data_IF_910833654053
#
_entry.id   IF_910833654053
#
_cell.length_a   1.000
_cell.length_b   1.000
_cell.length_c   1.000
_cell.angle_alpha   90.00
_cell.angle_beta   90.00
_cell.angle_gamma   90.00
#
_symmetry.space_group_name_H-M   'P 1'
#
loop_
_entity.id
_entity.type
_entity.pdbx_description
1 polymer ?
#
# COMPACT_ATOMS: atom_id res chain seq x y z
N UNK A 1 -130.32 -63.79 -16.24
CA UNK A 1 -129.45 -63.44 -17.24
C UNK A 1 -128.26 -62.36 -16.35
N UNK A 2 -127.22 -63.74 -15.60
CA UNK A 2 -125.86 -63.65 -15.19
C UNK A 2 -125.87 -65.00 -14.44
N UNK A 3 -124.69 -65.34 -14.69
CA UNK A 3 -123.42 -65.69 -16.10
C UNK A 3 -122.34 -64.54 -15.19
N UNK A 4 -121.40 -65.30 -14.75
CA UNK A 4 -119.88 -64.49 -14.36
C UNK A 4 -119.27 -65.05 -13.45
N UNK A 5 -118.77 -66.31 -13.57
CA UNK A 5 -118.01 -67.32 -12.07
C UNK A 5 -116.47 -67.09 -12.95
N UNK A 6 -115.67 -66.27 -11.95
CA UNK A 6 -113.97 -66.75 -12.23
C UNK A 6 -113.53 -67.37 -10.63
N UNK A 7 -113.03 -68.22 -10.79
CA UNK A 7 -112.26 -69.08 -10.17
C UNK A 7 -111.45 -68.43 -9.39
N UNK A 8 -111.27 -68.72 -8.07
CA UNK A 8 -110.31 -68.90 -6.99
C UNK A 8 -109.28 -69.86 -7.41
N UNK A 9 -107.91 -69.76 -7.72
CA UNK A 9 -107.04 -70.84 -7.92
C UNK A 9 -106.14 -70.36 -6.54
N UNK A 10 -106.99 -71.42 -5.47
CA UNK A 10 -106.41 -72.05 -3.95
C UNK A 10 -104.92 -72.68 -4.27
N UNK A 11 -103.44 -71.61 -4.51
CA UNK A 11 -102.48 -72.19 -4.85
C UNK A 11 -101.49 -72.04 -3.33
N UNK A 12 -101.02 -73.33 -2.99
CA UNK A 12 -100.66 -73.47 -1.36
C UNK A 12 -98.94 -73.61 -1.76
N UNK A 13 -98.76 -72.64 -0.84
CA UNK A 13 -96.77 -72.74 -1.12
C UNK A 13 -96.51 -73.59 -0.11
N UNK A 14 -95.28 -74.73 -0.63
CA UNK A 14 -94.84 -75.45 0.55
C UNK A 14 -93.20 -75.53 0.62
N UNK A 15 -92.54 -75.82 1.13
CA UNK A 15 -91.18 -76.15 1.64
C UNK A 15 -89.95 -74.84 1.83
N UNK A 16 -88.82 -74.76 1.87
CA UNK A 16 -88.18 -74.17 2.34
C UNK A 16 -88.86 -72.45 2.01
N UNK A 17 -88.97 -72.29 0.98
CA UNK A 17 -89.70 -70.71 0.98
C UNK A 17 -91.26 -70.74 1.30
N UNK A 18 -92.15 -71.70 2.30
CA UNK A 18 -92.92 -71.25 3.16
C UNK A 18 -92.63 -71.01 4.45
N UNK A 19 -91.67 -71.68 4.81
CA UNK A 19 -91.02 -71.44 5.98
C UNK A 19 -90.46 -70.31 6.06
N UNK A 20 -89.63 -69.51 5.19
CA UNK A 20 -89.09 -68.18 5.01
C UNK A 20 -89.95 -67.22 5.19
N UNK A 21 -91.26 -67.41 4.46
CA UNK A 21 -92.48 -66.36 4.17
C UNK A 21 -93.22 -66.39 5.50
N UNK A 22 -93.38 -67.86 6.57
CA UNK A 22 -93.77 -67.41 7.74
C UNK A 22 -92.99 -67.03 8.81
N UNK A 23 -91.91 -67.39 8.85
CA UNK A 23 -90.88 -66.18 9.51
C UNK A 23 -90.40 -65.04 9.53
N UNK A 24 -90.76 -64.44 8.08
CA UNK A 24 -91.20 -62.88 7.99
C UNK A 24 -91.70 -62.39 8.08
N UNK A 25 -93.04 -63.00 7.93
CA UNK A 25 -94.64 -62.45 8.71
C UNK A 25 -94.47 -62.43 10.41
N UNK A 26 -93.86 -63.29 10.84
CA UNK A 26 -94.32 -63.02 12.30
C UNK A 26 -92.87 -62.21 12.74
N UNK A 27 -91.70 -62.06 12.03
CA UNK A 27 -91.17 -60.76 12.27
C UNK A 27 -91.15 -58.87 11.94
N UNK A 28 -92.40 -59.35 11.43
CA UNK A 28 -93.60 -58.26 10.70
C UNK A 28 -94.29 -57.89 11.96
N UNK A 29 -94.88 -59.16 12.66
CA UNK A 29 -96.03 -58.93 13.40
C UNK A 29 -97.29 -59.26 12.14
N UNK A 30 -97.00 -60.04 11.20
CA UNK A 30 -98.56 -59.88 9.96
C UNK A 30 -98.68 -60.86 9.83
N UNK A 31 -99.90 -61.54 9.50
CA UNK A 31 -100.18 -62.92 8.49
C UNK A 31 -99.42 -62.93 7.79
N UNK A 32 -98.90 -64.21 7.37
CA UNK A 32 -98.17 -64.78 6.20
C UNK A 32 -99.09 -63.95 4.97
N UNK A 33 -100.21 -64.34 5.09
CA UNK A 33 -101.39 -63.79 3.66
C UNK A 33 -101.14 -62.44 3.44
N UNK A 34 -101.12 -61.73 4.23
CA UNK A 34 -100.96 -60.51 4.25
C UNK A 34 -99.29 -59.54 4.18
N UNK A 35 -98.49 -60.50 4.40
CA UNK A 35 -97.01 -60.29 3.79
C UNK A 35 -96.73 -60.97 2.40
N UNK A 36 -97.55 -61.81 1.97
CA UNK A 36 -97.44 -62.27 1.12
C UNK A 36 -98.10 -61.23 -0.42
N UNK A 37 -99.69 -60.66 0.02
CA UNK A 37 -99.99 -59.77 -0.82
C UNK A 37 -99.15 -58.38 -1.06
N UNK A 38 -98.30 -58.03 0.24
CA UNK A 38 -97.44 -56.93 0.41
C UNK A 38 -96.48 -56.98 -0.47
N UNK A 39 -95.97 -58.24 -0.29
CA UNK A 39 -94.80 -58.49 -1.37
C UNK A 39 -94.82 -58.98 -3.00
N UNK A 40 -96.60 -59.24 -3.05
CA UNK A 40 -97.25 -59.54 -4.81
C UNK A 40 -97.43 -58.00 -5.07
N UNK A 41 -98.04 -57.21 -4.01
CA UNK A 41 -97.90 -56.06 -4.56
C UNK A 41 -96.84 -55.17 -4.69
N UNK A 42 -95.48 -55.57 -3.79
CA UNK A 42 -94.41 -54.57 -4.70
C UNK A 42 -93.78 -55.49 -5.40
N UNK A 43 -93.77 -56.65 -5.42
CA UNK A 43 -93.57 -57.37 -7.02
C UNK A 43 -94.35 -56.67 -7.96
N UNK A 44 -95.67 -56.66 -8.02
CA UNK A 44 -96.30 -55.95 -9.11
C UNK A 44 -95.96 -54.21 -9.11
N UNK A 45 -95.90 -53.43 -8.39
CA UNK A 45 -95.31 -52.37 -8.19
C UNK A 45 -94.06 -52.18 -8.83
N UNK A 46 -93.18 -53.60 -8.70
CA UNK A 46 -91.48 -53.60 -9.19
C UNK A 46 -91.89 -53.78 -10.47
N UNK A 47 -93.40 -54.43 -11.01
CA UNK A 47 -92.76 -55.68 -12.17
C UNK A 47 -93.91 -54.57 -13.07
N UNK A 48 -94.29 -53.29 -12.78
CA UNK A 48 -94.78 -52.19 -13.57
C UNK A 48 -94.00 -50.93 -13.52
N UNK A 49 -93.01 -50.87 -12.85
CA UNK A 49 -91.97 -49.92 -12.74
C UNK A 49 -90.19 -50.21 -12.69
N UNK A 50 -90.28 -51.33 -12.69
CA UNK A 50 -88.99 -52.06 -12.76
C UNK A 50 -88.76 -51.99 -14.38
N UNK A 51 -88.40 -51.27 -15.23
CA UNK A 51 -87.61 -51.63 -16.63
C UNK A 51 -86.07 -52.25 -16.56
N UNK A 52 -86.54 -53.68 -16.29
CA UNK A 52 -85.23 -54.51 -16.33
C UNK A 52 -84.07 -53.86 -17.34
N UNK A 53 -83.32 -53.37 -16.88
CA UNK A 53 -82.15 -52.96 -18.09
C UNK A 53 -81.25 -54.28 -18.10
N UNK A 54 -81.97 -54.86 -19.39
CA UNK A 54 -81.91 -56.18 -19.92
C UNK A 54 -80.29 -56.31 -20.05
N UNK A 55 -79.19 -57.35 -20.53
CA UNK A 55 -77.89 -57.02 -21.01
C UNK A 55 -78.05 -56.05 -22.14
N UNK A 56 -79.30 -56.50 -22.99
CA UNK A 56 -78.94 -55.97 -24.10
C UNK A 56 -79.57 -54.61 -23.96
N UNK A 57 -79.97 -53.92 -23.27
CA UNK A 57 -80.26 -52.46 -23.26
C UNK A 57 -78.52 -51.79 -22.71
N UNK A 58 -77.98 -52.57 -21.65
CA UNK A 58 -76.58 -52.29 -21.44
C UNK A 58 -75.63 -52.11 -22.64
N UNK A 59 -75.57 -53.07 -23.29
CA UNK A 59 -74.98 -53.37 -24.07
C UNK A 59 -75.07 -52.68 -25.53
N UNK A 60 -76.62 -51.92 -25.80
CA UNK A 60 -76.47 -51.18 -26.35
C UNK A 60 -76.26 -49.58 -26.21
N UNK A 61 -76.83 -49.38 -24.71
CA UNK A 61 -75.98 -48.30 -24.47
C UNK A 61 -74.18 -47.83 -24.43
N UNK A 62 -73.86 -49.06 -24.06
CA UNK A 62 -72.20 -49.35 -24.37
C UNK A 62 -71.84 -49.15 -25.82
N UNK A 63 -72.62 -49.55 -26.70
CA UNK A 63 -72.43 -49.16 -28.53
C UNK A 63 -72.74 -47.93 -28.61
N UNK A 64 -74.00 -47.08 -28.04
CA UNK A 64 -74.25 -46.04 -28.23
C UNK A 64 -72.67 -44.88 -27.87
N UNK A 65 -72.42 -44.89 -26.63
CA UNK A 65 -71.22 -44.57 -26.34
C UNK A 65 -70.23 -44.83 -27.15
N UNK A 66 -69.79 -45.68 -26.98
CA UNK A 66 -68.55 -46.27 -27.94
C UNK A 66 -68.68 -45.75 -29.37
N UNK A 67 -69.73 -45.90 -30.35
CA UNK A 67 -70.09 -45.09 -31.28
C UNK A 67 -69.70 -43.55 -31.13
N UNK A 68 -70.08 -42.53 -30.26
CA UNK A 68 -69.95 -41.73 -29.60
C UNK A 68 -68.32 -40.79 -29.16
N UNK A 69 -67.83 -41.83 -28.11
CA UNK A 69 -66.42 -41.52 -28.60
C UNK A 69 -65.52 -42.18 -29.70
N UNK A 70 -65.85 -42.68 -30.72
CA UNK A 70 -65.32 -42.73 -31.66
C UNK A 70 -65.00 -41.75 -32.60
N UNK A 71 -66.64 -41.20 -32.91
CA UNK A 71 -67.02 -39.56 -33.25
C UNK A 71 -66.20 -38.64 -32.56
N UNK A 72 -65.85 -38.59 -31.14
CA UNK A 72 -65.26 -38.01 -30.28
C UNK A 72 -63.70 -37.61 -31.03
N UNK A 73 -63.41 -39.13 -31.22
CA UNK A 73 -62.01 -39.16 -31.06
C UNK A 73 -61.54 -38.90 -32.88
N UNK A 74 -62.66 -39.49 -33.99
CA UNK A 74 -62.56 -38.79 -35.00
C UNK A 74 -62.36 -37.27 -35.49
N UNK A 75 -63.38 -36.58 -34.53
CA UNK A 75 -63.32 -35.06 -34.70
C UNK A 75 -62.28 -34.28 -34.16
N UNK A 76 -61.92 -35.13 -32.79
CA UNK A 76 -60.40 -34.40 -32.34
C UNK A 76 -59.11 -34.59 -32.84
N UNK A 77 -59.26 -35.87 -34.20
CA UNK A 77 -57.97 -36.38 -34.70
C UNK A 77 -58.09 -35.35 -35.91
N UNK A 78 -59.22 -35.09 -36.48
CA UNK A 78 -59.32 -34.46 -37.29
C UNK A 78 -59.25 -32.66 -37.19
N UNK A 79 -59.51 -32.46 -36.23
CA UNK A 79 -58.82 -31.10 -35.55
C UNK A 79 -57.41 -30.71 -35.49
N UNK A 80 -57.13 -32.04 -34.79
CA UNK A 80 -55.46 -32.10 -34.67
C UNK A 80 -54.63 -31.98 -35.83
N UNK A 81 -55.01 -32.84 -37.32
CA UNK A 81 -54.54 -32.54 -38.16
C UNK A 81 -54.76 -31.23 -39.25
N UNK A 82 -55.98 -30.80 -38.73
CA UNK A 82 -56.11 -28.89 -38.94
C UNK A 82 -55.21 -28.47 -38.55
N UNK A 83 -55.04 -28.58 -37.37
CA UNK A 83 -54.15 -27.89 -36.32
C UNK A 83 -52.42 -27.89 -37.28
N UNK A 84 -52.13 -29.24 -37.14
CA UNK A 84 -50.92 -29.61 -37.41
C UNK A 84 -50.74 -28.83 -39.09
N UNK A 85 -51.69 -29.06 -39.99
CA UNK A 85 -51.59 -28.44 -41.55
C UNK A 85 -51.20 -26.80 -41.13
N UNK A 86 -52.20 -25.80 -40.41
CA UNK A 86 -52.21 -24.32 -40.05
C UNK A 86 -50.50 -24.53 -39.22
N UNK A 87 -49.96 -25.04 -38.20
CA UNK A 87 -49.21 -24.69 -38.05
C UNK A 87 -47.55 -24.99 -39.36
N UNK A 88 -47.83 -26.18 -40.35
CA UNK A 88 -46.98 -26.61 -41.10
C UNK A 88 -46.87 -25.55 -41.84
N UNK A 89 -48.25 -25.06 -42.51
CA UNK A 89 -48.31 -23.81 -43.60
C UNK A 89 -48.00 -22.32 -43.06
N UNK A 90 -47.74 -22.40 -41.63
CA UNK A 90 -47.31 -20.70 -40.98
C UNK A 90 -45.75 -20.82 -40.87
N UNK A 91 -44.80 -22.12 -40.24
CA UNK A 91 -43.75 -22.40 -40.45
C UNK A 91 -42.79 -22.36 -41.59
N UNK A 92 -43.54 -23.25 -42.95
CA UNK A 92 -43.00 -22.60 -43.98
C UNK A 92 -43.52 -21.36 -45.19
N UNK A 93 -44.39 -20.52 -44.34
CA UNK A 93 -44.93 -19.19 -44.40
C UNK A 93 -43.30 -18.21 -43.86
N UNK A 94 -43.59 -18.52 -42.86
CA UNK A 94 -42.15 -17.80 -41.80
C UNK A 94 -40.04 -18.09 -42.29
N UNK A 95 -40.06 -19.45 -42.70
CA UNK A 95 -39.25 -19.64 -43.38
C UNK A 95 -39.17 -18.89 -44.72
N UNK A 96 -40.15 -19.19 -45.43
CA UNK A 96 -40.06 -18.24 -47.03
C UNK A 96 -40.30 -16.69 -46.78
N UNK A 97 -40.80 -15.86 -45.91
CA UNK A 97 -40.54 -14.63 -45.25
C UNK A 97 -39.33 -14.55 -44.73
N UNK A 98 -38.39 -15.14 -43.81
CA UNK A 98 -37.44 -15.21 -43.56
C UNK A 98 -36.30 -15.61 -44.63
N UNK A 99 -36.13 -16.34 -45.70
CA UNK A 99 -34.82 -16.60 -46.63
C UNK A 99 -35.75 -15.08 -47.79
N UNK A 100 -36.25 -14.64 -47.71
CA UNK A 100 -36.82 -13.97 -48.45
C UNK A 100 -36.25 -12.57 -47.75
N UNK A 101 -35.98 -12.40 -46.49
CA UNK A 101 -35.31 -10.83 -46.28
C UNK A 101 -34.14 -11.31 -46.01
N UNK A 102 -33.46 -12.44 -46.05
CA UNK A 102 -31.88 -12.71 -46.16
C UNK A 102 -32.19 -13.61 -46.53
N UNK A 103 -31.24 -14.38 -47.70
CA UNK A 103 -30.91 -15.38 -48.23
C UNK A 103 -29.81 -16.35 -47.46
N UNK A 104 -29.88 -17.85 -47.44
CA UNK A 104 -28.98 -18.31 -46.36
C UNK A 104 -27.60 -17.96 -46.58
N UNK A 105 -27.01 -17.50 -47.10
CA UNK A 105 -25.63 -17.13 -47.88
C UNK A 105 -25.66 -15.18 -47.79
N UNK A 106 -26.96 -14.92 -47.26
CA UNK A 106 -26.70 -13.14 -47.04
C UNK A 106 -25.47 -12.77 -45.78
N UNK A 107 -24.19 -11.81 -47.04
CA UNK A 107 -23.21 -11.05 -46.19
C UNK A 107 -23.73 -10.11 -45.67
N UNK A 108 -22.73 -9.58 -44.39
CA UNK A 108 -23.22 -8.37 -44.08
C UNK A 108 -21.75 -7.84 -44.18
N UNK A 109 -21.21 -7.33 -45.18
CA UNK A 109 -19.79 -6.46 -45.51
C UNK A 109 -19.62 -5.63 -44.88
N UNK A 110 -20.58 -4.76 -44.36
CA UNK A 110 -20.28 -3.34 -43.41
C UNK A 110 -19.94 -4.05 -42.17
N UNK A 111 -20.78 -4.99 -41.63
CA UNK A 111 -20.40 -5.88 -40.17
C UNK A 111 -18.55 -6.43 -40.76
N UNK A 112 -18.15 -7.08 -41.75
CA UNK A 112 -16.99 -7.68 -41.78
C UNK A 112 -15.89 -6.56 -41.76
N UNK A 113 -16.09 -5.48 -42.62
CA UNK A 113 -15.10 -4.25 -42.77
C UNK A 113 -15.13 -3.74 -41.72
N UNK A 114 -16.27 -3.42 -41.00
CA UNK A 114 -16.02 -2.74 -39.03
C UNK A 114 -15.22 -3.96 -38.16
N UNK A 115 -15.32 -5.11 -38.58
CA UNK A 115 -14.09 -6.29 -37.57
C UNK A 115 -12.94 -6.09 -38.03
N UNK A 116 -12.80 -5.82 -39.19
CA UNK A 116 -11.54 -5.84 -39.99
C UNK A 116 -10.58 -4.32 -39.23
N UNK A 117 -11.30 -3.47 -39.32
CA UNK A 117 -11.05 -2.38 -38.69
C UNK A 117 -11.13 -2.02 -37.09
N UNK A 118 -11.68 -2.76 -36.67
CA UNK A 118 -11.60 -3.19 -35.37
C UNK A 118 -9.98 -3.87 -34.73
N UNK A 119 -9.82 -5.42 -35.43
CA UNK A 119 -8.95 -6.46 -35.63
C UNK A 119 -7.50 -5.14 -36.00
N UNK A 120 -7.96 -4.14 -36.86
CA UNK A 120 -6.53 -3.35 -37.10
C UNK A 120 -6.20 -2.09 -36.18
N UNK A 121 -7.20 -1.38 -35.33
CA UNK A 121 -6.96 -1.24 -34.51
C UNK A 121 -6.22 -1.02 -32.65
N UNK A 122 -7.22 -2.43 -32.91
CA UNK A 122 -6.69 -3.06 -31.50
C UNK A 122 -4.74 -4.02 -31.89
N UNK A 123 -4.31 -3.80 -32.95
CA UNK A 123 -2.94 -4.21 -33.59
C UNK A 123 -2.46 -2.98 -32.65
N UNK A 124 -2.56 -2.01 -33.14
CA UNK A 124 -2.20 -1.22 -33.78
C UNK A 124 -2.02 0.17 -32.21
N UNK A 125 -2.94 -0.70 -31.17
CA UNK A 125 -2.91 -0.11 -30.01
C UNK A 125 -2.10 -1.03 -29.17
N UNK A 126 -2.00 -2.31 -29.49
CA UNK A 126 -1.03 -2.91 -28.89
C UNK A 126 0.25 -2.73 -29.43
N UNK A 127 0.75 -2.32 -30.14
CA UNK A 127 1.95 -2.04 -30.73
C UNK A 127 2.53 -0.62 -29.76
N UNK A 128 1.30 0.17 -29.66
CA UNK A 128 1.90 1.48 -28.99
C UNK A 128 1.67 1.11 -27.52
N UNK A 129 1.03 0.41 -26.69
CA UNK A 129 1.44 -0.38 -25.34
C UNK A 129 2.96 -0.56 -25.19
N UNK A 130 2.93 -1.57 -26.20
CA UNK A 130 4.29 -2.50 -26.09
C UNK A 130 5.52 -1.40 -26.44
N UNK A 131 5.51 -0.13 -27.28
CA UNK A 131 6.35 0.75 -27.66
C UNK A 131 6.03 1.79 -25.59
N UNK A 132 5.45 2.33 -25.22
CA UNK A 132 4.85 2.78 -23.98
C UNK A 132 5.94 2.11 -22.72
N UNK A 133 5.30 0.69 -22.88
CA UNK A 133 6.06 -0.26 -21.94
C UNK A 133 7.39 -0.35 -21.80
N UNK A 134 7.87 -0.09 -23.13
CA UNK A 134 9.63 -0.13 -23.44
C UNK A 134 10.15 1.18 -23.45
N UNK A 135 9.50 2.27 -23.44
CA UNK A 135 9.77 3.66 -23.23
C UNK A 135 10.06 3.71 -21.10
N UNK A 136 9.04 3.15 -20.96
CA UNK A 136 8.69 3.23 -19.54
C UNK A 136 9.54 2.30 -18.36
N UNK A 137 10.34 1.21 -18.93
CA UNK A 137 11.52 0.38 -18.73
C UNK A 137 12.77 1.20 -18.75
N UNK A 138 12.78 1.74 -20.20
CA UNK A 138 14.30 2.47 -20.62
C UNK A 138 13.98 3.67 -19.87
N UNK A 139 13.31 4.24 -19.19
CA UNK A 139 13.15 5.54 -18.22
C UNK A 139 13.44 4.86 -17.14
N UNK A 140 13.12 3.89 -16.55
CA UNK A 140 12.86 3.00 -14.99
C UNK A 140 14.55 3.01 -15.04
N UNK A 141 15.40 1.83 -16.04
CA UNK A 141 16.57 2.24 -16.03
C UNK A 141 17.41 3.15 -15.97
N UNK A 142 17.10 4.18 -16.37
CA UNK A 142 17.97 5.55 -16.82
C UNK A 142 17.78 6.27 -15.16
N UNK A 143 16.35 6.46 -14.34
CA UNK A 143 16.64 6.54 -12.98
C UNK A 143 17.41 5.55 -12.40
N UNK A 144 17.22 4.54 -11.94
CA UNK A 144 17.71 3.68 -11.18
C UNK A 144 19.24 3.67 -11.58
N UNK A 145 19.59 4.23 -12.70
CA UNK A 145 21.24 4.49 -12.68
C UNK A 145 21.79 5.95 -12.71
N UNK A 146 21.02 6.63 -12.53
CA UNK A 146 21.07 7.92 -12.27
C UNK A 146 21.38 7.99 -10.67
N UNK A 147 20.26 7.46 -9.94
CA UNK A 147 20.41 7.10 -8.27
C UNK A 147 21.86 6.61 -7.52
N UNK A 148 21.82 5.15 -8.62
CA UNK A 148 23.78 4.56 -8.18
C UNK A 148 24.74 5.87 -8.46
N UNK A 149 24.62 6.20 -9.13
CA UNK A 149 25.27 7.54 -9.77
C UNK A 149 25.66 8.64 -8.23
N UNK A 150 24.56 9.06 -7.87
CA UNK A 150 24.33 9.91 -7.43
C UNK A 150 25.10 9.29 -5.65
N UNK A 151 24.58 8.46 -5.31
CA UNK A 151 25.06 7.50 -4.25
C UNK A 151 26.38 7.64 -4.30
N UNK A 152 27.01 6.75 -5.13
CA UNK A 152 28.43 6.81 -5.62
C UNK A 152 28.82 8.36 -4.94
N UNK A 153 28.28 9.39 -5.63
CA UNK A 153 29.24 10.66 -5.44
C UNK A 153 29.01 11.27 -4.02
N UNK A 154 28.06 10.98 -3.45
CA UNK A 154 27.65 11.03 -2.04
C UNK A 154 27.83 10.54 -1.11
N UNK A 155 28.70 9.19 -1.04
CA UNK A 155 29.42 8.48 -0.54
C UNK A 155 30.79 8.71 -0.49
N UNK A 156 31.13 9.19 -2.06
CA UNK A 156 32.69 9.96 -2.45
C UNK A 156 32.77 11.05 -1.37
N UNK A 157 32.09 11.99 -1.65
CA UNK A 157 31.78 13.40 -0.76
C UNK A 157 31.96 13.36 0.52
N UNK A 158 31.19 12.30 0.76
CA UNK A 158 30.76 12.45 2.39
C UNK A 158 32.36 11.71 3.44
N UNK A 159 33.24 10.82 2.55
CA UNK A 159 34.21 10.01 2.67
C UNK A 159 35.56 10.76 2.60
N UNK A 160 35.23 11.77 1.63
CA UNK A 160 36.22 12.78 1.58
C UNK A 160 36.13 14.35 2.65
N UNK A 161 35.31 14.30 3.20
CA UNK A 161 34.80 15.22 4.24
C UNK A 161 35.25 15.04 5.40
N UNK A 162 35.14 13.23 5.80
CA UNK A 162 35.74 12.52 6.79
C UNK A 162 37.41 12.82 6.81
N UNK A 163 37.80 12.43 5.90
CA UNK A 163 39.46 12.87 5.42
C UNK A 163 39.62 13.89 5.99
N UNK A 164 39.04 15.37 5.33
CA UNK A 164 39.12 16.56 5.49
C UNK A 164 39.04 17.18 7.10
N UNK A 165 38.22 16.46 8.02
CA UNK A 165 38.15 16.48 8.90
C UNK A 165 39.38 15.79 9.90
N UNK A 166 39.50 14.93 9.63
CA UNK A 166 40.80 14.20 10.08
C UNK A 166 42.03 15.52 9.86
N UNK A 167 42.52 15.78 8.65
CA UNK A 167 43.38 16.20 8.85
C UNK A 167 43.28 17.21 9.00
N UNK A 168 42.24 18.18 9.29
CA UNK A 168 42.45 19.28 9.77
C UNK A 168 42.41 19.63 11.47
N UNK A 169 41.97 18.34 11.83
CA UNK A 169 41.59 17.92 13.49
C UNK A 169 43.19 17.82 14.16
N UNK A 170 44.11 17.44 12.72
CA UNK A 170 45.46 16.94 13.41
C UNK A 170 46.46 18.04 12.94
N UNK A 171 46.46 19.00 12.26
CA UNK A 171 46.78 20.07 11.91
C UNK A 171 46.41 21.01 13.02
N UNK A 172 45.51 21.10 13.69
CA UNK A 172 45.32 21.92 14.47
C UNK A 172 45.42 21.54 15.97
N UNK A 173 45.68 20.25 15.95
CA UNK A 173 46.79 19.90 17.32
C UNK A 173 47.91 19.90 16.99
N UNK A 174 48.60 19.60 15.85
CA UNK A 174 50.06 19.86 15.66
C UNK A 174 50.29 21.29 15.99
N UNK A 175 49.43 22.54 15.53
CA UNK A 175 49.49 23.56 15.34
C UNK A 175 49.56 24.14 16.94
N UNK A 176 48.45 23.73 18.08
CA UNK A 176 48.60 23.91 19.21
C UNK A 176 49.97 23.56 20.03
N UNK A 177 50.52 22.53 19.74
CA UNK A 177 51.46 21.64 19.87
C UNK A 177 52.71 22.57 19.72
N UNK A 178 52.52 23.30 18.47
CA UNK A 178 54.00 24.21 18.22
C UNK A 178 53.84 25.64 18.76
N UNK A 179 52.36 26.08 19.04
CA UNK A 179 52.97 27.25 19.73
C UNK A 179 52.88 26.39 21.53
N UNK A 180 52.37 25.81 22.57
CA UNK A 180 52.66 25.16 23.40
C UNK A 180 54.69 25.13 23.61
N UNK A 181 54.84 24.21 22.14
CA UNK A 181 56.70 24.37 22.62
C UNK A 181 57.28 25.57 22.45
N UNK A 182 57.00 26.84 21.67
CA UNK A 182 56.96 28.36 21.38
C UNK A 182 57.00 28.98 22.29
N UNK A 183 55.68 28.75 23.16
CA UNK A 183 55.59 29.06 24.64
C UNK A 183 56.41 28.65 25.13
N UNK A 184 56.80 27.56 25.97
CA UNK A 184 58.05 26.54 26.71
C UNK A 184 59.26 27.28 26.64
N UNK A 185 59.53 27.24 25.39
CA UNK A 185 61.24 27.72 24.72
C UNK A 185 61.08 29.57 25.53
N UNK A 186 60.21 30.01 24.91
CA UNK A 186 60.03 31.24 25.58
C UNK A 186 60.42 31.97 26.89
N UNK A 187 59.33 30.89 27.83
CA UNK A 187 59.54 30.88 29.31
C UNK A 187 60.62 30.41 29.61
N UNK A 188 60.97 29.58 29.19
CA UNK A 188 62.87 29.29 29.76
C UNK A 188 63.86 30.08 29.08
N UNK A 189 63.62 31.00 28.50
CA UNK A 189 65.25 31.89 27.73
C UNK A 189 64.66 33.01 28.53
N UNK A 190 62.85 33.67 28.78
CA UNK A 190 62.80 34.69 29.41
C UNK A 190 63.37 34.42 31.47
N UNK A 191 63.62 32.86 32.03
CA UNK A 191 64.09 32.49 33.05
C UNK A 191 65.61 32.72 33.08
N UNK A 192 66.29 32.49 31.81
CA UNK A 192 67.43 32.54 31.96
C UNK A 192 67.83 33.66 32.03
N UNK A 193 67.37 34.48 31.21
CA UNK A 193 67.64 35.93 30.76
C UNK A 193 67.60 37.05 32.10
N UNK A 194 66.73 36.54 32.75
CA UNK A 194 65.98 36.73 34.24
C UNK A 194 67.66 36.68 35.36
N UNK A 195 68.02 35.44 35.15
CA UNK A 195 69.27 34.84 36.02
C UNK A 195 70.09 35.73 35.72
N UNK A 196 70.63 36.21 34.54
CA UNK A 196 71.71 36.81 33.86
C UNK A 196 71.88 37.87 33.77
N UNK A 197 70.64 39.00 34.19
CA UNK A 197 69.90 40.38 34.80
C UNK A 197 70.87 40.22 36.57
N UNK A 198 70.22 39.48 36.87
CA UNK A 198 70.32 39.49 38.79
C UNK A 198 72.33 38.85 38.87
N UNK A 199 72.73 38.72 38.23
CA UNK A 199 74.30 38.10 37.88
C UNK A 199 74.69 39.66 37.67
N UNK A 200 74.32 40.42 36.54
CA UNK A 200 75.00 41.57 35.98
C UNK A 200 74.64 42.38 37.29
N UNK A 201 73.47 42.59 37.85
CA UNK A 201 73.44 43.42 38.89
C UNK A 201 74.09 43.06 40.28
N UNK A 202 74.19 42.30 40.03
CA UNK A 202 75.36 42.03 41.35
C UNK A 202 76.78 42.37 41.09
N UNK A 203 76.80 41.70 39.84
CA UNK A 203 78.52 42.00 39.36
C UNK A 203 79.24 43.83 39.56
N UNK A 204 77.97 44.39 38.57
CA UNK A 204 77.87 45.90 38.97
C UNK A 204 78.19 46.47 40.61
N UNK A 205 76.98 46.18 41.63
CA UNK A 205 76.89 46.13 43.05
C UNK A 205 78.21 46.03 43.99
N UNK A 206 79.12 44.74 43.54
CA UNK A 206 80.26 44.05 43.96
C UNK A 206 79.96 43.10 45.11
N UNK A 207 78.58 42.85 44.30
CA UNK A 207 78.03 41.75 45.89
C UNK A 207 78.21 40.26 45.11
N UNK A 208 78.69 39.38 45.78
CA UNK A 208 79.31 37.97 45.84
C UNK A 208 77.77 36.83 46.52
N UNK A 209 77.69 37.26 47.71
CA UNK A 209 76.74 36.50 48.33
C UNK A 209 75.35 37.32 48.56
N UNK A 210 74.62 36.74 49.07
CA UNK A 210 73.09 38.00 48.84
C UNK A 210 71.97 36.51 49.86
N UNK A 211 71.42 36.81 50.62
CA UNK A 211 70.38 36.14 51.41
C UNK A 211 69.13 36.46 50.58
N UNK A 212 68.37 35.58 50.79
CA UNK A 212 67.02 35.72 50.14
C UNK A 212 65.92 36.21 50.72
N UNK A 213 65.31 37.15 50.19
CA UNK A 213 63.95 37.77 51.17
C UNK A 213 63.26 37.42 51.76
N UNK A 214 62.64 36.33 51.28
CA UNK A 214 61.68 35.29 51.70
C UNK A 214 62.23 34.04 53.11
N UNK A 215 63.81 33.29 52.80
CA UNK A 215 63.63 32.39 53.80
C UNK A 215 65.45 32.52 54.50
N UNK A 216 66.03 34.02 54.16
CA UNK A 216 67.39 33.90 54.63
C UNK A 216 68.32 33.40 54.57
N UNK A 217 68.54 32.44 54.10
CA UNK A 217 69.40 31.71 53.43
C UNK A 217 70.21 32.14 52.76
N UNK A 218 71.66 31.88 52.36
CA UNK A 218 72.71 32.71 51.47
C UNK A 218 73.03 32.43 50.47
N UNK A 219 73.19 32.71 49.26
CA UNK A 219 72.78 32.57 47.99
C UNK A 219 74.30 33.17 46.92
N UNK A 220 75.10 32.42 46.32
CA UNK A 220 75.72 32.76 45.80
C UNK A 220 75.43 33.22 44.14
N UNK A 221 74.99 34.00 44.07
CA UNK A 221 74.30 34.82 42.86
C UNK A 221 74.97 34.60 41.85
N UNK A 222 76.11 34.44 41.49
CA UNK A 222 77.21 33.82 39.80
C UNK A 222 76.81 32.81 39.86
N UNK A 223 76.41 31.92 40.67
CA UNK A 223 76.36 29.90 40.93
C UNK A 223 74.73 30.31 39.58
N UNK A 224 73.40 30.88 39.73
CA UNK A 224 72.67 31.11 39.64
C UNK A 224 72.52 30.69 38.33
N UNK A 225 71.35 29.21 38.54
CA UNK A 225 70.98 28.72 36.64
C UNK A 225 69.81 28.86 36.35
N UNK A 226 68.78 29.94 37.79
CA UNK A 226 67.55 30.44 37.10
C UNK A 226 67.37 31.31 38.12
N UNK A 227 66.59 32.22 38.07
CA UNK A 227 66.19 33.40 39.11
C UNK A 227 65.15 33.19 40.11
N UNK A 228 65.43 31.70 40.97
CA UNK A 228 64.97 31.08 42.01
C UNK A 228 65.57 31.31 43.10
N UNK A 229 65.45 31.03 44.26
CA UNK A 229 66.23 30.63 45.46
C UNK A 229 66.08 29.02 45.35
N UNK A 230 67.03 28.34 45.56
CA UNK A 230 67.41 26.54 45.36
C UNK A 230 66.73 26.30 46.47
N UNK A 231 66.83 27.27 47.50
CA UNK A 231 66.35 26.48 48.84
C UNK A 231 64.88 26.59 49.22
N UNK A 232 64.03 27.66 48.89
CA UNK A 232 62.43 28.44 49.04
C UNK A 232 61.82 28.09 47.58
N UNK A 233 62.55 27.70 46.53
CA UNK A 233 62.01 28.24 44.78
C UNK A 233 61.09 29.47 45.19
N UNK A 234 61.65 30.53 45.93
CA UNK A 234 60.95 31.95 45.32
C UNK A 234 61.78 32.67 44.76
N UNK A 235 60.75 33.17 43.61
CA UNK A 235 61.50 34.20 42.49
C UNK A 235 62.29 35.44 42.79
N UNK A 236 63.87 35.89 42.66
CA UNK A 236 64.05 37.28 42.78
C UNK A 236 64.05 38.21 41.54
N UNK A 237 63.90 39.29 42.43
CA UNK A 237 63.44 40.38 41.14
C UNK A 237 64.17 41.08 41.47
N UNK A 238 65.23 41.75 42.29
CA UNK A 238 66.53 42.31 42.13
C UNK A 238 67.67 42.27 43.00
N UNK A 239 68.34 42.69 43.24
CA UNK A 239 70.13 42.97 43.72
C UNK A 239 69.76 43.74 44.36
N UNK A 240 69.29 44.11 45.87
CA UNK A 240 69.40 45.08 47.25
C UNK A 240 70.88 45.13 47.27
N UNK A 241 71.53 46.00 47.18
CA UNK A 241 72.66 46.13 47.77
C UNK A 241 72.71 47.68 49.26
N UNK A 242 73.24 46.60 50.08
CA UNK A 242 73.51 47.86 51.53
C UNK A 242 74.53 48.02 52.07
N UNK A 243 75.55 48.98 51.46
CA UNK A 243 76.66 49.28 51.14
C UNK A 243 77.12 50.45 52.87
N UNK A 244 76.56 49.63 53.90
CA UNK A 244 76.62 49.38 55.63
C UNK A 244 77.59 48.72 56.20
N UNK A 245 78.43 48.96 57.06
CA UNK A 245 79.15 48.15 57.90
C UNK A 245 78.65 47.06 58.59
N UNK A 246 77.22 46.58 58.59
CA UNK A 246 76.69 46.01 58.91
C UNK A 246 75.52 44.90 58.65
N UNK A 247 74.87 44.98 57.37
CA UNK A 247 74.30 45.18 56.30
C UNK A 247 74.18 43.73 55.41
N UNK A 248 73.73 42.68 55.61
CA UNK A 248 73.98 41.41 54.38
C UNK A 248 73.14 41.77 53.01
N UNK A 249 73.70 41.51 52.05
CA UNK A 249 72.94 42.36 50.93
C UNK A 249 71.96 41.00 50.56
N UNK A 250 70.83 41.63 50.30
CA UNK A 250 69.51 41.04 49.62
C UNK A 250 68.90 40.62 48.32
N UNK A 251 69.01 39.58 48.30
CA UNK A 251 67.97 39.18 46.97
C UNK A 251 66.35 39.63 47.35
N UNK A 252 65.86 40.59 46.70
CA UNK A 252 64.44 40.45 46.80
C UNK A 252 63.65 39.82 45.88
N UNK A 253 63.29 39.23 47.01
CA UNK A 253 61.60 38.28 46.20
C UNK A 253 60.50 39.09 46.14
N UNK A 254 59.98 38.66 45.02
CA UNK A 254 58.08 39.24 44.33
C UNK A 254 58.04 38.43 42.71
N UNK A 255 56.91 38.02 42.74
CA UNK A 255 56.11 37.94 41.74
C UNK A 255 56.29 38.81 40.64
N UNK A 256 56.85 39.05 39.38
CA UNK A 256 57.04 39.87 38.49
C UNK A 256 54.97 40.03 38.01
N UNK A 257 54.98 41.06 38.01
CA UNK A 257 53.52 41.39 38.04
C UNK A 257 52.93 40.28 36.39
N UNK A 258 52.26 39.66 36.46
CA UNK A 258 51.90 39.07 35.48
C UNK A 258 51.83 40.08 34.20
N UNK A 259 52.20 39.56 32.76
CA UNK A 259 52.53 40.51 32.15
C UNK A 259 50.96 40.47 31.24
N UNK A 260 50.16 41.70 31.26
CA UNK A 260 48.81 41.79 30.91
C UNK A 260 48.64 40.93 29.47
N UNK A 261 48.11 39.22 29.71
CA UNK A 261 48.05 38.66 28.29
C UNK A 261 46.44 39.42 28.37
N UNK A 262 46.82 39.93 26.75
CA UNK A 262 45.58 40.70 26.39
C UNK A 262 44.33 39.81 25.74
N UNK A 263 44.23 39.01 26.77
CA UNK A 263 42.97 38.35 27.13
C UNK A 263 41.79 39.19 26.20
N UNK A 264 41.56 39.88 26.11
CA UNK A 264 40.36 41.09 25.51
C UNK A 264 40.39 41.06 23.87
N UNK A 265 41.48 39.86 23.34
CA UNK A 265 41.20 40.37 21.37
C UNK A 265 40.53 39.04 21.03
N UNK A 266 39.99 37.83 21.95
CA UNK A 266 39.57 36.79 21.92
C UNK A 266 37.95 36.69 22.08
N UNK A 267 37.09 37.76 22.04
CA UNK A 267 35.75 37.87 21.76
C UNK A 267 35.24 36.70 20.63
N UNK A 268 35.30 35.46 20.60
CA UNK A 268 34.98 34.61 20.16
C UNK A 268 33.98 34.25 19.38
N UNK A 269 32.95 35.76 19.54
CA UNK A 269 31.78 36.10 18.47
C UNK A 269 32.42 36.80 16.90
N UNK A 270 33.42 37.21 17.12
CA UNK A 270 34.04 38.38 16.26
C UNK A 270 34.79 37.29 15.09
N UNK A 271 35.61 36.49 15.34
CA UNK A 271 36.67 35.59 14.23
C UNK A 271 36.04 34.80 13.37
N UNK A 272 34.45 34.35 13.37
CA UNK A 272 33.56 33.22 13.00
C UNK A 272 32.71 34.50 12.31
N UNK A 273 33.07 34.87 11.26
CA UNK A 273 32.29 35.94 10.36
C UNK A 273 30.50 35.68 10.14
N UNK A 274 30.14 35.27 11.68
CA UNK A 274 28.53 34.51 11.50
C UNK A 274 28.52 36.18 12.49
N UNK A 275 28.11 37.42 11.75
CA UNK A 275 26.82 38.18 12.34
C UNK A 275 25.58 37.66 12.74
N UNK A 276 25.14 37.29 13.95
CA UNK A 276 24.38 36.82 14.10
C UNK A 276 22.86 37.08 13.70
N UNK A 277 22.80 38.28 12.77
CA UNK A 277 21.92 38.69 11.93
C UNK A 277 21.85 38.28 10.95
N UNK A 278 23.06 37.60 10.31
CA UNK A 278 22.84 36.36 9.00
C UNK A 278 22.78 35.38 9.18
N UNK A 279 22.29 34.36 10.35
CA UNK A 279 21.08 33.35 10.52
C UNK A 279 20.52 33.43 10.95
N UNK A 280 20.04 34.59 11.49
CA UNK A 280 18.33 34.95 11.74
C UNK A 280 17.68 35.37 10.79
N UNK A 281 18.10 35.60 9.55
CA UNK A 281 17.47 36.26 8.22
C UNK A 281 17.55 35.22 7.27
N UNK A 282 18.08 33.95 7.49
CA UNK A 282 17.95 32.74 6.89
C UNK A 282 17.51 31.81 7.53
N UNK A 283 17.06 31.87 8.63
CA UNK A 283 15.92 30.93 9.31
C UNK A 283 13.83 31.74 9.55
N UNK A 284 14.23 32.89 8.97
CA UNK A 284 13.20 33.51 8.47
C UNK A 284 12.85 33.55 7.07
N UNK A 285 12.43 32.41 6.87
CA UNK A 285 12.71 32.37 5.41
C UNK A 285 12.02 33.17 4.39
N UNK A 286 12.84 33.82 3.31
CA UNK A 286 11.92 34.41 2.45
C UNK A 286 10.54 33.88 1.55
N UNK A 287 9.27 33.67 1.47
CA UNK A 287 8.42 33.69 0.58
C UNK A 287 8.61 34.64 -0.30
N UNK A 288 9.78 34.45 -1.06
CA UNK A 288 9.91 34.63 -2.47
C UNK A 288 10.16 33.61 -3.53
N UNK A 289 8.80 33.08 -3.93
CA UNK A 289 8.64 32.25 -5.07
C UNK A 289 9.44 32.71 -6.33
N UNK A 290 10.68 32.06 -6.38
CA UNK A 290 12.13 31.53 -6.93
C UNK A 290 12.36 30.23 -7.32
N UNK A 291 11.73 29.52 -7.59
CA UNK A 291 12.04 28.75 -7.74
C UNK A 291 12.93 28.22 -9.04
N UNK A 292 13.95 27.25 -9.11
CA UNK A 292 14.89 27.56 -10.12
C UNK A 292 14.33 27.13 -11.61
N UNK A 293 14.42 27.83 -12.14
CA UNK A 293 13.85 28.04 -13.67
C UNK A 293 14.10 26.19 -14.15
N UNK A 294 13.14 25.92 -14.54
CA UNK A 294 13.24 24.14 -14.78
C UNK A 294 13.74 24.23 -16.14
N UNK A 295 15.22 24.01 -16.42
CA UNK A 295 15.52 23.82 -17.77
C UNK A 295 15.39 22.92 -18.76
N UNK A 296 14.54 22.87 -19.30
CA UNK A 296 13.92 22.01 -20.71
C UNK A 296 14.40 21.35 -21.45
N UNK A 297 14.69 20.20 -20.80
CA UNK A 297 15.73 19.33 -21.66
C UNK A 297 16.46 19.65 -23.19
N UNK A 298 15.54 19.86 -23.75
CA UNK A 298 15.33 20.01 -25.75
C UNK A 298 16.24 21.12 -25.63
N UNK A 299 16.84 21.84 -25.03
CA UNK A 299 17.78 22.86 -25.76
C UNK A 299 19.12 22.76 -25.40
N UNK A 300 20.04 21.45 -25.32
CA UNK A 300 21.25 21.39 -25.41
C UNK A 300 21.96 21.05 -26.75
N UNK A 301 21.09 20.71 -27.77
CA UNK A 301 21.14 19.85 -29.30
C UNK A 301 21.80 21.29 -29.77
N UNK A 302 22.04 22.17 -29.47
CA UNK A 302 22.43 23.09 -30.49
C UNK A 302 23.31 24.04 -30.78
N UNK A 303 24.67 24.05 -29.79
CA UNK A 303 25.67 24.69 -29.36
C UNK A 303 26.97 23.78 -29.36
N UNK A 304 27.15 22.29 -29.91
CA UNK A 304 28.08 21.56 -30.10
C UNK A 304 28.83 21.26 -31.52
N UNK A 305 27.83 22.29 -32.35
CA UNK A 305 28.06 21.29 -34.03
C UNK A 305 29.14 22.41 -34.44
N UNK A 306 29.76 23.42 -34.16
CA UNK A 306 29.87 24.95 -34.75
C UNK A 306 31.18 25.33 -34.23
N UNK A 307 32.35 24.40 -33.72
CA UNK A 307 33.68 24.26 -33.82
C UNK A 307 34.58 23.21 -34.02
N UNK A 308 34.72 23.10 -34.78
CA UNK A 308 35.52 21.40 -34.89
C UNK A 308 36.42 21.12 -36.41
N UNK A 309 36.39 22.06 -37.66
CA UNK A 309 36.71 21.82 -38.47
C UNK A 309 37.37 22.74 -39.73
N UNK A 310 38.93 23.24 -39.30
CA UNK A 310 39.67 23.98 -40.04
C UNK A 310 40.92 23.74 -39.65
N UNK A 311 42.18 22.60 -39.42
CA UNK A 311 43.29 22.38 -39.13
C UNK A 311 43.70 21.34 -39.85
N UNK A 312 44.19 21.06 -40.99
CA UNK A 312 45.17 20.11 -41.71
C UNK A 312 45.37 19.73 -43.19
N UNK A 313 45.98 20.15 -44.21
CA UNK A 313 46.46 19.55 -44.86
C UNK A 313 48.26 20.27 -44.55
N UNK A 314 49.08 19.21 -44.32
CA UNK A 314 50.77 19.66 -44.71
C UNK A 314 51.10 18.38 -44.92
N UNK A 315 51.67 18.25 -45.71
CA UNK A 315 52.74 16.68 -45.60
C UNK A 315 52.06 15.40 -46.01
#
# INVERSE_FOLDING_TARGET
MADGTSDGVEASLDGPAASWVAERADDLDVTTDEFLDRVVAAYREADEEADVVTSDDLEQRLSAVEEELRSDIDAVDSEFDEKIQDVRERVIQVKRDADAKADADHDHPDLASQAEEAVSAARDAQAEVAEVSEAARRLRERVDAGFDNYEEVLTYLRDEARDLDRKATTLATAVVSMRDSVASLAAAEARRERAERLKREANVAGVREADCGECGESVTVALLTAPECPFCAATFEAVEANPGWFGTHVLATGSAPALPSDESVLDDESWLGTDGDTLEAMAEGGDEDDGPEVVDPDRVERDEAADGQRGDRGE
#
